data_IF_936985141700
#
_entry.id   IF_936985141700
#
_cell.length_a   1.000
_cell.length_b   1.000
_cell.length_c   1.000
_cell.angle_alpha   90.00
_cell.angle_beta   90.00
_cell.angle_gamma   90.00
#
_symmetry.space_group_name_H-M   'P 1'
#
loop_
_entity.id
_entity.type
_entity.pdbx_description
1 polymer ?
#
# COMPACT_ATOMS: atom_id res chain seq x y z
N UNK A 1 9.74 1.94 -27.76
CA UNK A 1 8.63 1.84 -28.42
C UNK A 1 8.18 0.16 -27.98
N UNK A 2 8.65 -0.44 -28.53
CA UNK A 2 8.14 -2.13 -28.32
C UNK A 2 8.20 -2.54 -27.05
N UNK A 3 9.20 -2.16 -26.10
CA UNK A 3 9.15 -2.44 -25.02
C UNK A 3 8.52 -1.97 -24.09
N UNK A 4 8.16 -0.72 -24.71
CA UNK A 4 7.12 0.03 -23.25
C UNK A 4 5.65 -1.00 -23.24
N UNK A 5 5.39 -0.43 -24.87
CA UNK A 5 4.29 -1.51 -25.11
C UNK A 5 4.25 -2.87 -24.53
N UNK A 6 4.81 -4.20 -24.10
CA UNK A 6 5.34 -5.27 -23.77
C UNK A 6 4.95 -4.87 -22.14
N UNK A 7 5.62 -3.87 -21.66
CA UNK A 7 5.32 -3.79 -20.36
C UNK A 7 4.14 -3.12 -20.05
N UNK A 8 3.35 -2.36 -20.56
CA UNK A 8 1.84 -1.68 -20.65
C UNK A 8 1.24 -2.79 -20.61
N UNK A 9 1.62 -3.94 -21.55
CA UNK A 9 0.83 -5.26 -22.29
C UNK A 9 0.40 -5.71 -20.90
N UNK A 10 1.79 -6.33 -20.26
CA UNK A 10 2.58 -6.97 -18.95
C UNK A 10 1.39 -6.27 -17.84
N UNK A 11 1.70 -5.15 -17.21
CA UNK A 11 0.56 -4.35 -16.50
C UNK A 11 -0.79 -4.73 -16.25
N UNK A 12 -1.68 -4.95 -17.99
CA UNK A 12 -2.45 -4.75 -17.84
C UNK A 12 -2.77 -6.56 -17.96
N UNK A 13 -2.29 -7.26 -18.26
CA UNK A 13 -2.76 -8.67 -17.90
C UNK A 13 -2.74 -9.09 -16.44
N UNK A 14 -1.26 -8.42 -15.78
CA UNK A 14 -1.62 -8.17 -14.50
C UNK A 14 -2.52 -8.11 -13.68
N UNK A 15 -3.16 -6.84 -14.38
CA UNK A 15 -4.20 -6.07 -13.71
C UNK A 15 -5.53 -6.86 -13.97
N UNK A 16 -5.67 -7.92 -14.48
CA UNK A 16 -7.05 -8.30 -15.54
C UNK A 16 -6.89 -9.94 -14.26
N UNK A 17 -5.76 -10.06 -13.82
CA UNK A 17 -5.26 -11.68 -13.20
C UNK A 17 -6.15 -11.26 -11.61
N UNK A 18 -6.89 -10.28 -11.64
CA UNK A 18 -7.63 -10.29 -10.28
C UNK A 18 -8.53 -11.66 -10.08
N UNK A 19 -7.86 -12.46 -8.80
CA UNK A 19 -9.14 -13.81 -8.40
C UNK A 19 -10.03 -13.37 -8.29
N UNK A 20 -11.38 -13.26 -8.73
CA UNK A 20 -12.62 -12.81 -8.40
C UNK A 20 -13.36 -13.12 -7.27
N UNK A 21 -12.27 -13.89 -6.14
CA UNK A 21 -12.10 -13.85 -5.20
C UNK A 21 -11.22 -13.53 -4.17
N UNK A 22 -10.59 -12.02 -4.16
CA UNK A 22 -9.83 -11.26 -3.71
C UNK A 22 -10.99 -11.16 -2.19
N UNK A 23 -11.28 -11.64 -1.30
CA UNK A 23 -11.63 -11.95 0.27
C UNK A 23 -10.21 -12.37 0.63
N UNK A 24 -9.68 -10.76 1.24
CA UNK A 24 -8.27 -11.05 1.70
C UNK A 24 -7.82 -12.31 2.06
N UNK A 25 -7.18 -12.94 1.84
CA UNK A 25 -7.05 -14.16 1.59
C UNK A 25 -5.54 -14.40 3.17
N UNK A 26 -5.79 -13.38 4.06
CA UNK A 26 -5.56 -13.20 4.80
C UNK A 26 -6.71 -13.30 6.21
N UNK A 27 -8.02 -13.07 6.00
CA UNK A 27 -9.53 -12.97 7.06
C UNK A 27 -9.45 -13.96 7.97
N UNK A 28 -8.67 -15.01 7.36
CA UNK A 28 -8.89 -16.08 8.18
C UNK A 28 -8.53 -16.25 9.81
N UNK A 29 -7.86 -15.03 10.12
CA UNK A 29 -7.55 -14.94 11.43
C UNK A 29 -8.50 -14.04 11.93
N UNK A 30 -9.21 -12.96 11.02
CA UNK A 30 -10.11 -12.05 11.79
C UNK A 30 -11.85 -12.77 11.71
N UNK A 31 -11.65 -14.08 10.85
CA UNK A 31 -13.21 -14.69 11.51
C UNK A 31 -12.83 -15.67 12.48
N UNK A 32 -11.73 -16.66 12.36
CA UNK A 32 -11.95 -17.17 13.76
C UNK A 32 -11.65 -16.25 15.08
N UNK A 33 -10.84 -15.03 15.08
CA UNK A 33 -11.04 -14.71 16.26
C UNK A 33 -12.37 -13.53 16.66
N UNK A 34 -13.13 -13.32 15.71
CA UNK A 34 -14.78 -13.27 15.66
C UNK A 34 -15.14 -14.27 16.54
N UNK A 35 -14.90 -15.57 15.99
CA UNK A 35 -16.30 -16.27 16.01
C UNK A 35 -15.23 -17.07 17.72
N UNK A 36 -14.22 -16.83 17.86
CA UNK A 36 -13.77 -16.57 19.58
C UNK A 36 -14.41 -15.60 20.34
N UNK A 37 -14.53 -14.24 19.80
CA UNK A 37 -15.12 -13.55 20.58
C UNK A 37 -16.83 -13.67 20.92
N UNK A 38 -17.01 -14.34 20.04
CA UNK A 38 -18.95 -15.04 19.74
C UNK A 38 -18.82 -16.03 21.03
N UNK A 39 -18.09 -16.66 21.06
CA UNK A 39 -18.14 -17.93 22.36
C UNK A 39 -17.69 -17.46 23.28
N UNK A 40 -17.19 -16.47 24.04
CA UNK A 40 -17.11 -15.40 25.46
C UNK A 40 -15.67 -15.38 25.61
N UNK A 41 -14.96 -15.25 24.33
CA UNK A 41 -13.29 -15.65 24.41
C UNK A 41 -12.81 -13.98 24.18
N UNK A 42 -12.41 -12.75 25.02
CA UNK A 42 -12.14 -11.66 24.89
C UNK A 42 -11.14 -11.24 23.73
N UNK A 43 -10.53 -12.08 23.90
CA UNK A 43 -8.70 -11.86 23.03
C UNK A 43 -8.85 -11.36 21.40
N UNK A 44 -9.67 -12.07 21.20
CA UNK A 44 -9.89 -11.47 19.85
C UNK A 44 -10.59 -9.86 19.39
N UNK A 45 -10.84 -9.33 20.57
CA UNK A 45 -11.48 -7.91 20.36
C UNK A 45 -10.62 -6.87 19.11
N UNK A 46 -10.86 -6.26 18.84
CA UNK A 46 -10.12 -4.79 18.16
C UNK A 46 -8.69 -5.60 17.64
N UNK A 47 -8.93 -7.15 16.68
CA UNK A 47 -7.70 -7.57 16.08
C UNK A 47 -7.85 -7.16 15.01
N UNK A 48 -8.97 -6.56 14.22
CA UNK A 48 -8.90 -5.99 12.73
C UNK A 48 -8.51 -4.18 13.20
N UNK A 49 -8.74 -3.94 14.04
CA UNK A 49 -8.02 -2.63 14.47
C UNK A 49 -6.41 -2.54 14.48
N UNK A 50 -6.16 -3.39 15.09
CA UNK A 50 -4.96 -3.74 15.16
C UNK A 50 -3.92 -4.16 13.77
N UNK A 51 -4.95 -4.99 13.16
CA UNK A 51 -3.93 -5.14 11.65
C UNK A 51 -4.08 -4.07 10.63
N UNK A 52 -5.13 -3.12 10.59
CA UNK A 52 -4.79 -1.61 9.61
C UNK A 52 -3.99 -0.79 10.32
N UNK A 53 -3.87 -0.84 11.84
CA UNK A 53 -2.87 -0.04 12.65
C UNK A 53 -1.19 -0.20 12.13
N UNK A 54 -1.18 -1.93 11.71
CA UNK A 54 0.30 -2.15 11.83
C UNK A 54 0.59 -2.14 10.57
N UNK A 55 -0.68 -2.51 9.44
CA UNK A 55 -0.39 -2.06 7.63
C UNK A 55 -0.13 -0.45 7.49
N UNK A 56 -0.72 0.59 8.44
CA UNK A 56 -0.79 1.63 7.68
C UNK A 56 0.52 2.23 8.63
N UNK A 57 1.50 2.26 9.22
CA UNK A 57 2.70 2.77 9.81
C UNK A 57 3.73 2.25 8.93
N UNK A 58 4.26 1.21 8.00
CA UNK A 58 5.08 0.98 7.31
C UNK A 58 4.93 2.07 6.17
N UNK A 59 3.12 2.34 5.10
CA UNK A 59 3.39 3.45 4.40
C UNK A 59 3.20 4.90 4.85
N UNK A 60 3.10 5.42 6.13
CA UNK A 60 3.38 6.65 6.35
C UNK A 60 5.11 6.87 6.49
N UNK A 61 5.68 5.85 7.03
CA UNK A 61 7.27 6.03 7.15
C UNK A 61 7.71 5.54 5.86
N UNK A 62 7.59 5.65 4.71
CA UNK A 62 7.75 5.44 3.47
C UNK A 62 7.83 6.86 2.81
N UNK A 63 6.34 7.43 3.59
CA UNK A 63 5.94 8.53 2.63
C UNK A 63 6.43 9.47 3.10
N UNK A 64 6.89 9.61 4.40
CA UNK A 64 7.61 10.68 5.40
C UNK A 64 8.92 10.66 4.52
N UNK A 65 9.27 9.98 4.42
CA UNK A 65 11.01 9.92 4.01
C UNK A 65 11.09 10.26 2.76
N UNK A 66 10.55 9.04 1.72
CA UNK A 66 10.01 9.77 0.59
C UNK A 66 10.28 11.14 0.27
N UNK A 67 9.19 11.43 0.68
CA UNK A 67 8.60 13.27 1.17
C UNK A 67 9.98 14.36 1.25
N UNK A 68 10.28 13.82 2.32
CA UNK A 68 11.38 14.58 3.14
C UNK A 68 12.53 14.47 2.06
N UNK A 69 12.97 13.45 1.58
CA UNK A 69 14.04 13.11 0.26
C UNK A 69 13.73 14.08 -0.61
N UNK A 70 12.60 14.50 -0.85
CA UNK A 70 12.06 14.87 -2.76
C UNK A 70 12.78 16.06 -2.54
N UNK A 71 11.62 16.86 -1.33
CA UNK A 71 11.82 18.46 -0.85
C UNK A 71 13.48 18.81 -0.64
N UNK A 72 14.34 17.78 0.11
CA UNK A 72 15.48 18.04 0.15
C UNK A 72 16.30 18.27 -1.08
N UNK A 73 15.87 17.45 -1.81
CA UNK A 73 17.26 16.96 -3.07
C UNK A 73 16.31 17.65 -4.45
N UNK A 74 15.27 18.09 -3.82
CA UNK A 74 15.21 19.05 -5.46
C UNK A 74 15.94 20.57 -5.06
N UNK A 75 17.10 20.22 -6.61
CA UNK A 75 17.94 21.81 -7.01
C UNK A 75 16.46 22.66 -7.32
N UNK A 76 16.49 24.28 -6.64
CA UNK A 76 15.67 24.85 -7.60
C UNK A 76 16.93 25.22 -8.94
N UNK A 77 16.11 25.03 -9.92
CA UNK A 77 16.80 25.38 -10.93
C UNK A 77 16.96 26.79 -11.18
N UNK A 78 18.02 27.33 -11.35
CA UNK A 78 18.54 28.83 -11.43
C UNK A 78 17.73 29.49 -11.97
N UNK A 79 16.80 30.44 -11.63
CA UNK A 79 16.40 31.18 -12.50
C UNK A 79 17.17 32.60 -13.13
N UNK A 80 18.08 31.62 -13.98
CA UNK A 80 19.04 32.86 -14.60
C UNK A 80 18.87 32.27 -16.26
N UNK A 81 18.20 31.72 -16.53
CA UNK A 81 18.32 31.71 -18.09
C UNK A 81 17.45 32.14 -18.63
N UNK A 82 16.36 33.11 -18.05
CA UNK A 82 15.38 33.78 -18.89
C UNK A 82 15.76 34.85 -19.58
N UNK A 83 17.23 34.96 -19.46
CA UNK A 83 17.80 37.05 -20.36
C UNK A 83 18.49 36.57 -21.32
N UNK A 84 19.14 35.51 -21.97
CA UNK A 84 19.67 35.57 -23.03
C UNK A 84 19.33 34.73 -24.34
#
# INVERSE_FOLDING_TARGET
>A
MKKVIFIFLFLLIAGISSPTLVNAQCAMCTVSAEQSVKNGNTQGNGLNTGIIYLLVIPYILISSIGALWYFKYRKKAPMYAENV
#
